data_IF_383702500549
#
_entry.id   IF_383702500549
#
_cell.length_a   1.000
_cell.length_b   1.000
_cell.length_c   1.000
_cell.angle_alpha   90.00
_cell.angle_beta   90.00
_cell.angle_gamma   90.00
#
_symmetry.space_group_name_H-M   'P 1'
#
loop_
_entity.id
_entity.type
_entity.pdbx_description
1 polymer ?
#
# COMPACT_ATOMS: atom_id res chain seq x y z
N UNK A 1 -3.76 5.41 -9.28
CA UNK A 1 -3.63 3.80 -8.87
C UNK A 1 -2.53 3.55 -9.59
N UNK A 2 -2.68 3.07 -10.99
CA UNK A 2 -2.47 2.05 -12.01
C UNK A 2 -0.94 1.85 -11.91
N UNK A 3 -0.33 3.25 -12.10
CA UNK A 3 1.15 3.03 -12.65
C UNK A 3 1.72 2.44 -10.95
N UNK A 4 1.57 3.48 -9.41
CA UNK A 4 2.02 2.92 -8.47
C UNK A 4 1.91 1.31 -8.34
N UNK A 5 0.60 0.44 -8.79
CA UNK A 5 0.07 -1.18 -8.78
C UNK A 5 0.89 -1.42 -9.67
N UNK A 6 1.42 -0.83 -11.09
CA UNK A 6 2.24 -1.79 -11.57
C UNK A 6 4.11 -1.97 -11.01
N UNK A 7 4.28 -0.76 -10.63
CA UNK A 7 5.58 -0.71 -9.88
C UNK A 7 5.45 -2.06 -8.49
N UNK A 8 4.61 -1.75 -7.62
CA UNK A 8 4.42 -2.37 -6.82
C UNK A 8 4.30 -3.66 -7.14
N UNK A 9 3.62 -3.98 -7.82
CA UNK A 9 3.27 -5.58 -8.74
C UNK A 9 4.92 -6.12 -9.05
N UNK A 10 5.99 -5.19 -9.38
CA UNK A 10 7.50 -5.79 -9.83
C UNK A 10 8.13 -5.68 -8.68
N UNK A 11 8.03 -5.34 -7.42
CA UNK A 11 8.52 -5.12 -6.66
C UNK A 11 7.72 -6.41 -5.20
N UNK A 12 6.83 -7.05 -5.91
CA UNK A 12 5.89 -7.49 -4.95
C UNK A 12 6.62 -9.18 -4.26
N UNK A 13 7.43 -9.68 -5.28
CA UNK A 13 7.86 -11.26 -4.75
C UNK A 13 9.38 -10.69 -3.81
N UNK A 14 9.84 -9.52 -3.62
CA UNK A 14 10.81 -8.89 -3.27
C UNK A 14 10.61 -8.61 -1.26
N UNK A 15 9.59 -8.51 -1.09
CA UNK A 15 8.86 -7.90 0.26
C UNK A 15 7.90 -9.03 0.82
N UNK A 16 8.37 -8.96 2.07
CA UNK A 16 7.29 -9.76 2.99
C UNK A 16 6.05 -9.15 3.32
N UNK A 17 5.95 -7.57 3.46
CA UNK A 17 4.92 -6.54 3.69
C UNK A 17 4.97 -5.80 2.74
N UNK A 18 3.73 -5.20 2.68
CA UNK A 18 3.36 -3.73 1.91
C UNK A 18 2.51 -2.98 2.58
N UNK A 19 3.14 -2.26 2.67
CA UNK A 19 1.80 -1.06 3.78
C UNK A 19 1.34 0.05 2.48
N UNK A 20 0.07 0.58 2.47
CA UNK A 20 -0.47 1.14 1.41
C UNK A 20 -0.87 1.96 2.45
N UNK A 21 -0.67 3.51 1.86
CA UNK A 21 -1.48 4.68 2.70
C UNK A 21 -3.31 4.63 2.00
N UNK A 22 -4.18 4.92 2.84
CA UNK A 22 -5.26 5.10 2.57
C UNK A 22 -5.78 6.61 2.25
N UNK A 23 -4.39 7.20 2.13
CA UNK A 23 -4.76 9.11 1.70
C UNK A 23 -6.21 9.42 0.58
N UNK A 24 -5.50 8.15 -0.42
CA UNK A 24 -6.79 9.14 -1.50
C UNK A 24 -7.87 7.77 -1.97
N UNK A 25 -8.17 7.38 -1.15
CA UNK A 25 -9.19 6.33 -1.42
C UNK A 25 -8.90 4.94 0.00
N UNK A 26 -9.70 3.96 -0.65
CA UNK A 26 -9.31 2.63 -0.76
C UNK A 26 -8.55 1.74 -1.52
N UNK A 27 -6.96 2.07 -1.06
CA UNK A 27 -6.55 0.91 -2.16
C UNK A 27 -6.66 -0.24 -2.61
N UNK A 28 -6.79 -0.48 -1.87
CA UNK A 28 -7.28 -2.72 -2.38
C UNK A 28 -8.29 -2.90 -3.21
N UNK A 29 -9.26 -1.56 -3.26
CA UNK A 29 -10.04 -1.48 -4.67
C UNK A 29 -9.53 -1.69 -6.35
N UNK A 30 -8.40 -0.62 -5.96
CA UNK A 30 -7.10 -0.38 -7.17
C UNK A 30 -6.64 -1.36 -7.27
N UNK A 31 -5.62 -2.09 -6.28
CA UNK A 31 -5.21 -3.27 -6.39
C UNK A 31 -5.54 -4.36 -7.22
N UNK A 32 -7.10 -4.74 -6.82
CA UNK A 32 -8.15 -6.10 -7.43
C UNK A 32 -8.13 -5.52 -8.68
N UNK A 33 -8.25 -4.37 -8.77
CA UNK A 33 -8.39 -3.84 -10.34
C UNK A 33 -7.95 -4.06 -11.66
N UNK A 34 -6.56 -3.08 -11.04
CA UNK A 34 -5.25 -3.04 -12.27
C UNK A 34 -4.40 -3.88 -11.98
N UNK A 35 -4.29 -5.01 -11.11
CA UNK A 35 -3.73 -6.07 -10.72
C UNK A 35 -4.77 -7.42 -10.89
N UNK A 36 -5.09 -8.40 -11.81
CA UNK A 36 -5.80 -9.01 -12.20
C UNK A 36 -5.62 -10.26 -10.58
N UNK A 37 -6.56 -10.08 -9.58
CA UNK A 37 -6.03 -11.15 -8.44
C UNK A 37 -7.30 -11.66 -8.70
N UNK A 38 -7.10 -13.15 -8.43
CA UNK A 38 -8.13 -14.38 -8.66
C UNK A 38 -9.12 -13.76 -7.36
N UNK A 39 -10.05 -13.93 -7.74
CA UNK A 39 -11.42 -13.13 -6.89
C UNK A 39 -11.36 -15.23 -5.69
N UNK A 40 -11.07 -15.74 -6.22
CA UNK A 40 -11.89 -16.96 -5.35
C UNK A 40 -10.58 -16.63 -4.26
N UNK A 41 -9.32 -16.50 -4.96
CA UNK A 41 -7.86 -16.51 -3.64
C UNK A 41 -8.40 -15.43 -2.77
N UNK A 42 -8.57 -14.31 -3.05
CA UNK A 42 -8.84 -13.05 -2.56
C UNK A 42 -9.98 -13.16 -1.30
N UNK A 43 -11.24 -13.77 -2.00
CA UNK A 43 -12.31 -14.07 -0.61
C UNK A 43 -11.80 -15.28 0.21
N UNK A 44 -11.13 -16.12 -0.19
CA UNK A 44 -10.80 -16.74 0.90
C UNK A 44 -9.36 -16.89 1.48
N UNK A 45 -8.69 -15.57 1.26
CA UNK A 45 -7.10 -15.42 1.64
C UNK A 45 -7.18 -15.17 3.39
N UNK A 46 -6.48 -15.82 4.37
CA UNK A 46 -6.45 -15.72 5.50
C UNK A 46 -5.98 -14.53 6.56
N UNK A 47 -5.18 -13.58 5.09
CA UNK A 47 -5.14 -12.65 6.00
C UNK A 47 -6.09 -11.52 5.70
N UNK A 48 -6.74 -11.76 4.85
CA UNK A 48 -8.26 -10.70 4.89
C UNK A 48 -8.59 -10.19 5.86
N UNK A 49 -9.13 -9.08 6.58
CA UNK A 49 -9.45 -8.27 7.85
C UNK A 49 -10.09 -7.04 7.51
N UNK A 50 -11.16 -7.28 7.48
CA UNK A 50 -12.52 -6.06 7.43
C UNK A 50 -12.83 -5.86 8.11
N UNK A 51 -13.22 -4.40 8.48
CA UNK A 51 -14.06 -3.96 9.95
C UNK A 51 -15.49 -2.95 9.54
N UNK A 52 -16.21 -3.25 9.97
CA UNK A 52 -17.42 -2.76 9.25
C UNK A 52 -17.81 -1.35 10.44
N UNK A 53 -17.46 -0.33 9.98
CA UNK A 53 -17.53 1.04 10.62
C UNK A 53 -18.80 2.03 9.84
N UNK A 54 -19.43 2.69 10.00
CA UNK A 54 -20.15 3.92 9.31
C UNK A 54 -20.72 3.37 8.29
N UNK A 55 -21.71 2.28 8.50
CA UNK A 55 -22.11 1.17 7.28
C UNK A 55 -21.39 0.70 6.15
N UNK A 56 -20.10 0.64 6.62
CA UNK A 56 -19.15 0.69 5.61
C UNK A 56 -18.42 -0.69 6.05
N UNK A 57 -17.89 -1.70 4.78
CA UNK A 57 -17.41 -2.32 5.59
C UNK A 57 -15.55 -1.71 4.53
N UNK A 58 -14.89 -1.85 5.76
CA UNK A 58 -13.38 -1.57 5.23
C UNK A 58 -12.51 -2.60 5.53
N UNK A 59 -11.64 -2.23 4.09
CA UNK A 59 -10.20 -3.61 3.72
C UNK A 59 -9.24 -3.11 4.36
N UNK A 60 -8.93 -3.99 5.30
CA UNK A 60 -7.58 -3.53 6.56
C UNK A 60 -6.19 -4.22 6.03
N UNK A 61 -6.85 -5.25 5.37
CA UNK A 61 -5.46 -5.90 4.88
C UNK A 61 -5.67 -7.02 4.45
N UNK A 62 -5.15 -7.80 2.95
CA UNK A 62 -4.88 -9.22 2.31
C UNK A 62 -3.81 -9.45 1.85
N UNK A 63 -3.55 -10.61 1.95
CA UNK A 63 -2.25 -11.70 1.41
C UNK A 63 -1.48 -10.94 2.45
N UNK A 64 -0.07 -9.59 1.59
CA UNK A 64 0.86 -9.19 1.99
C UNK A 64 0.58 -7.57 2.17
N UNK A 65 -0.67 -6.99 2.18
CA UNK A 65 -1.04 -5.66 1.78
C UNK A 65 -1.44 -5.34 3.21
N UNK A 66 -1.30 -4.42 3.68
CA UNK A 66 -1.67 -3.48 4.92
C UNK A 66 -1.93 -2.10 4.53
N UNK A 67 -3.19 -2.01 4.90
CA UNK A 67 -4.26 -0.30 4.53
C UNK A 67 -3.75 0.56 5.76
N UNK A 68 -3.15 1.32 5.83
CA UNK A 68 -3.17 2.46 6.51
C UNK A 68 -3.41 3.79 6.40
N UNK A 69 -3.79 4.46 7.29
CA UNK A 69 -4.40 5.98 7.52
C UNK A 69 -2.94 6.96 6.76
N UNK A 70 -2.93 8.31 6.17
CA UNK A 70 -2.18 8.76 5.99
C UNK A 70 -1.15 9.50 7.08
N UNK A 71 -1.68 10.00 8.47
CA UNK A 71 -1.33 10.35 9.47
C UNK A 71 -0.65 9.31 10.53
N UNK A 72 -0.79 8.18 10.29
CA UNK A 72 -0.54 7.27 10.92
C UNK A 72 1.11 6.35 10.88
N UNK A 73 1.07 7.21 9.72
CA UNK A 73 2.54 6.20 8.88
C UNK A 73 3.67 6.81 10.08
N UNK A 74 4.01 7.95 10.20
CA UNK A 74 4.74 8.56 11.06
C UNK A 74 5.08 7.97 12.20
N UNK A 75 4.07 7.51 12.89
CA UNK A 75 4.27 6.70 14.61
C UNK A 75 4.03 5.25 13.95
N UNK A 76 3.78 4.61 12.47
CA UNK A 76 4.04 3.34 12.79
C UNK A 76 5.63 2.78 12.03
N UNK A 77 5.56 1.63 13.22
CA UNK A 77 6.80 0.66 13.03
C UNK A 77 6.76 -0.13 12.25
N UNK A 78 7.24 0.16 10.46
CA UNK A 78 7.46 -0.41 9.57
C UNK A 78 8.12 -1.61 9.75
N UNK A 79 8.22 -2.57 10.04
CA UNK A 79 9.34 -3.68 9.97
C UNK A 79 10.43 -4.24 8.90
N UNK A 80 12.03 -4.79 8.89
CA UNK A 80 12.63 -4.91 7.80
C UNK A 80 11.83 -6.13 6.66
N UNK A 81 12.15 -5.75 5.60
CA UNK A 81 11.72 -6.26 4.11
C UNK A 81 10.27 -5.85 4.28
N UNK A 82 9.88 -4.80 3.94
CA UNK A 82 8.67 -4.21 3.83
C UNK A 82 8.86 -3.34 2.91
N UNK A 83 7.92 -2.65 2.20
CA UNK A 83 7.42 -2.01 0.77
C UNK A 83 6.35 -1.00 1.62
N UNK A 84 6.79 0.36 1.88
CA UNK A 84 5.55 1.38 1.95
C UNK A 84 5.06 2.27 0.99
N UNK A 85 4.09 2.36 0.18
CA UNK A 85 3.41 3.54 -0.32
C UNK A 85 3.17 4.26 0.39
N UNK A 86 2.97 5.89 0.33
CA UNK A 86 2.97 6.82 1.38
C UNK A 86 2.65 7.90 0.16
N UNK A 87 1.97 8.98 0.98
CA UNK A 87 2.39 10.50 0.33
C UNK A 87 4.07 10.86 0.49
N UNK A 88 3.89 11.82 -0.51
CA UNK A 88 5.62 12.28 -0.69
C UNK A 88 6.03 12.83 1.17
N UNK A 89 6.99 12.38 0.86
CA UNK A 89 7.81 12.44 2.10
C UNK A 89 7.20 12.31 3.50
N UNK A 90 6.08 10.77 3.61
CA UNK A 90 6.01 10.71 4.63
C UNK A 90 6.35 9.36 4.74
N UNK A 91 7.23 9.21 5.74
CA UNK A 91 7.82 8.30 5.85
C UNK A 91 8.91 8.26 7.00
N UNK A 92 8.81 7.48 7.86
CA UNK A 92 10.20 7.46 8.92
C UNK A 92 11.63 7.42 8.64
N UNK A 93 12.37 8.10 8.62
CA UNK A 93 13.85 7.95 8.06
C UNK A 93 14.58 6.64 8.65
N UNK A 94 14.64 6.18 9.28
CA UNK A 94 15.70 4.67 10.01
C UNK A 94 15.22 4.07 9.24
N UNK A 95 16.30 3.56 8.22
CA UNK A 95 16.37 2.36 7.42
C UNK A 95 15.29 2.25 6.60
N UNK A 96 15.05 3.53 5.41
CA UNK A 96 13.72 3.87 4.81
C UNK A 96 14.85 4.17 3.46
N UNK A 97 14.62 3.56 2.80
CA UNK A 97 14.86 4.37 1.26
C UNK A 97 13.98 4.62 0.35
N UNK A 98 14.12 5.66 -0.35
CA UNK A 98 13.30 5.88 -1.31
C UNK A 98 13.41 5.37 -2.71
N UNK A 99 12.53 4.31 -3.58
CA UNK A 99 12.99 3.67 -4.32
C UNK A 99 12.48 4.49 -5.77
N UNK A 100 11.22 5.41 -5.70
CA UNK A 100 10.45 6.14 -6.89
C UNK A 100 9.42 6.93 -6.35
N UNK A 101 9.69 8.29 -7.16
CA UNK A 101 8.14 9.11 -6.66
C UNK A 101 7.02 8.90 -8.09
N UNK A 102 6.23 8.73 -7.91
CA UNK A 102 4.85 8.28 -8.81
C UNK A 102 4.32 10.22 -8.62
N UNK A 103 3.88 10.37 -9.94
CA UNK A 103 3.53 12.21 -10.03
C UNK A 103 1.88 12.21 -11.00
N UNK A 104 1.24 13.19 -10.76
CA UNK A 104 -0.19 13.44 -10.97
C UNK A 104 0.67 13.99 -12.95
N UNK A 105 0.19 13.68 -13.98
CA UNK A 105 0.08 14.45 -14.99
C UNK A 105 0.93 16.32 -14.82
N UNK A 106 0.73 16.89 -14.00
CA UNK A 106 1.02 18.48 -13.52
C UNK A 106 2.69 18.31 -13.20
N UNK A 107 3.10 17.16 -13.23
CA UNK A 107 4.28 16.89 -12.62
C UNK A 107 4.64 17.55 -10.42
N UNK A 108 2.88 16.81 -10.16
CA UNK A 108 3.26 17.00 -8.85
C UNK A 108 3.24 15.51 -8.01
N UNK A 109 3.87 15.35 -7.03
CA UNK A 109 4.21 14.40 -6.61
C UNK A 109 2.75 13.53 -5.78
N UNK A 110 2.71 12.47 -6.00
CA UNK A 110 1.50 11.88 -5.63
C UNK A 110 1.93 10.21 -4.44
N UNK A 111 2.66 9.59 -4.47
CA UNK A 111 3.39 8.62 -3.99
C UNK A 111 4.45 8.53 -4.06
N UNK A 112 5.17 8.03 -3.06
CA UNK A 112 6.65 7.58 -2.28
C UNK A 112 6.51 6.02 -2.26
N UNK A 113 7.21 5.16 -3.36
CA UNK A 113 7.76 3.58 -2.67
C UNK A 113 8.74 3.63 -2.53
N UNK A 114 8.73 2.99 -0.71
CA UNK A 114 9.74 3.41 -0.08
C UNK A 114 10.01 1.78 0.31
N UNK A 115 11.62 1.25 0.14
CA UNK A 115 11.72 0.18 1.03
C UNK A 115 12.47 0.45 2.30
N UNK A 116 11.61 -0.58 3.27
CA UNK A 116 12.53 -0.86 4.59
C UNK A 116 13.16 -2.53 4.51
N UNK A 117 14.67 -2.46 4.12
CA UNK A 117 15.52 -3.28 4.42
C UNK A 117 15.57 -4.09 5.71
#
# INVERSE_FOLDING_TARGET
>A
YEQVITQVKILYPKYNQIFFTKKYGEPHEFILFYWPWDPQSYQNDPNLRTDFHSDWYWVNAFDKFKFINDWEIKTTVIPPKSLLITSPSNYNSPNSKLLKTIYYPNNTPVFDIVSYD
#
